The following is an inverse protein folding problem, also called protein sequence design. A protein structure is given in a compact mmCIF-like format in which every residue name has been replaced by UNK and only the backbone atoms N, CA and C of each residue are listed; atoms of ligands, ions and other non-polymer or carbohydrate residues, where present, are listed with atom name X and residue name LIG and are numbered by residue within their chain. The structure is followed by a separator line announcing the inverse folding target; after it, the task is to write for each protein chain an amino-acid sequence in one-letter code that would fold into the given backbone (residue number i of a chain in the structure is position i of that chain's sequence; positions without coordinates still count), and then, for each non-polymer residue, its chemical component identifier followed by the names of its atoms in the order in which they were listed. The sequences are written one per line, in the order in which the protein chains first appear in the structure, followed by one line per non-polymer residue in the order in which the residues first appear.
data_IF_543017154940
#
_entry.id   IF_543017154940
#
_cell.length_a   1.000
_cell.length_b   1.000
_cell.length_c   1.000
_cell.angle_alpha   90.00
_cell.angle_beta   90.00
_cell.angle_gamma   90.00
#
_symmetry.space_group_name_H-M   'P 1'
#
loop_
_entity.id
_entity.type
_entity.pdbx_description
1 polymer ?
#
# COMPACT_ATOMS: atom_id res chain seq x y z
N UNK A 1 26.10 8.20 14.90
CA UNK A 1 25.26 8.51 13.76
C UNK A 1 24.10 7.01 12.86
N UNK A 2 24.99 5.86 13.80
CA UNK A 2 24.20 4.43 12.58
C UNK A 2 23.21 4.12 13.56
N UNK A 3 22.62 4.40 14.97
CA UNK A 3 21.87 4.19 15.72
C UNK A 3 20.99 4.83 15.61
N UNK A 4 21.42 6.09 15.08
CA UNK A 4 19.77 7.33 14.84
C UNK A 4 19.10 6.84 13.46
N UNK A 5 19.46 6.75 12.26
CA UNK A 5 18.48 6.64 11.54
C UNK A 5 17.97 5.14 11.59
N UNK A 6 18.59 4.03 12.51
CA UNK A 6 17.72 3.14 12.63
C UNK A 6 16.82 3.04 13.22
N UNK A 7 17.03 3.65 14.50
CA UNK A 7 15.42 4.57 15.93
C UNK A 7 14.78 4.92 14.62
N UNK A 8 15.10 5.86 13.90
CA UNK A 8 14.03 7.12 13.29
C UNK A 8 13.04 6.25 12.12
N UNK A 9 14.03 4.76 11.31
CA UNK A 9 13.14 4.34 10.55
C UNK A 9 11.92 3.06 11.11
N UNK A 10 12.89 2.76 12.33
CA UNK A 10 11.73 2.06 13.30
C UNK A 10 10.65 2.76 13.42
N UNK A 11 10.64 4.19 14.17
CA UNK A 11 9.83 5.21 14.57
C UNK A 11 8.81 5.35 13.57
N UNK A 12 8.86 5.50 12.35
CA UNK A 12 8.21 6.01 10.88
C UNK A 12 7.63 4.73 10.05
N UNK A 13 8.29 3.55 10.71
CA UNK A 13 7.93 2.36 10.22
C UNK A 13 6.32 1.74 11.13
N UNK A 14 6.27 2.23 12.49
CA UNK A 14 5.83 1.93 14.14
C UNK A 14 4.24 2.73 13.53
N UNK A 15 4.65 4.09 13.50
CA UNK A 15 3.75 4.94 13.40
C UNK A 15 2.79 4.64 11.90
N UNK A 16 3.65 4.17 11.08
CA UNK A 16 2.97 3.91 9.45
C UNK A 16 1.72 3.14 10.01
N UNK A 17 1.95 1.48 10.52
CA UNK A 17 1.94 0.70 10.93
C UNK A 17 0.54 0.79 12.07
N UNK A 18 0.69 1.68 12.59
CA UNK A 18 -0.46 2.35 13.89
C UNK A 18 -1.04 3.01 13.52
N UNK A 19 -0.76 3.58 12.34
CA UNK A 19 -1.96 4.35 11.78
C UNK A 19 -2.98 3.18 10.59
N UNK A 20 -2.28 2.52 10.27
CA UNK A 20 -3.14 1.61 9.17
C UNK A 20 -4.34 0.90 10.54
N UNK A 21 -3.53 0.51 11.95
CA UNK A 21 -4.46 0.12 12.64
C UNK A 21 -5.75 0.32 13.49
N UNK A 22 -5.31 1.70 13.32
CA UNK A 22 -6.58 2.72 14.00
C UNK A 22 -7.08 2.99 12.92
N UNK A 23 -6.94 2.57 11.27
CA UNK A 23 -7.90 2.96 10.47
C UNK A 23 -8.73 2.03 10.45
N UNK A 24 -7.86 0.54 10.45
CA UNK A 24 -8.88 -0.76 10.56
C UNK A 24 -9.85 -0.72 11.44
N UNK A 25 -9.53 -0.70 12.80
CA UNK A 25 -10.27 -0.35 13.62
C UNK A 25 -11.40 0.40 13.58
N UNK A 26 -11.42 1.68 13.64
CA UNK A 26 -12.77 2.37 13.05
C UNK A 26 -13.20 2.58 11.80
N UNK A 27 -12.74 2.26 11.31
CA UNK A 27 -13.09 1.75 9.70
C UNK A 27 -14.09 0.73 9.19
N UNK A 28 -13.68 -0.71 10.06
CA UNK A 28 -13.88 -1.88 10.28
C UNK A 28 -15.35 -2.37 9.30
N UNK A 29 -16.24 -1.70 10.19
CA UNK A 29 -17.73 -2.06 9.14
C UNK A 29 -17.94 -1.55 7.91
N UNK A 30 -18.01 -0.03 8.15
CA UNK A 30 -17.61 0.80 7.07
C UNK A 30 -17.62 0.14 5.58
N UNK A 31 -16.13 -0.60 6.00
CA UNK A 31 -15.13 -1.06 4.98
C UNK A 31 -16.14 -2.65 4.61
N UNK A 32 -16.32 -2.96 6.15
CA UNK A 32 -17.19 -4.27 5.56
C UNK A 32 -18.45 -4.68 4.94
N UNK A 33 -19.11 -3.19 4.64
CA UNK A 33 -20.01 -2.67 4.59
C UNK A 33 -20.16 -2.77 2.83
N UNK A 34 -18.97 -2.10 2.32
CA UNK A 34 -18.89 -1.65 1.37
C UNK A 34 -18.03 -2.80 0.45
N UNK A 35 -17.56 -4.14 1.11
CA UNK A 35 -17.30 -4.99 0.42
C UNK A 35 -18.75 -5.75 0.39
N UNK A 36 -19.42 -5.28 1.14
CA UNK A 36 -20.49 -6.74 0.46
C UNK A 36 -21.38 -5.91 -0.55
N UNK A 37 -21.52 -4.69 -0.54
CA UNK A 37 -21.91 -3.78 -1.81
C UNK A 37 -21.70 -3.92 -2.84
N UNK A 38 -19.62 -4.18 -3.29
CA UNK A 38 -19.74 -4.58 -4.05
C UNK A 38 -19.83 -6.30 -4.44
N UNK A 39 -19.96 -7.15 -3.32
CA UNK A 39 -19.74 -8.06 -3.88
C UNK A 39 -21.92 -8.75 -4.51
N UNK A 40 -22.31 -8.25 -3.99
CA UNK A 40 -24.19 -7.73 -4.34
C UNK A 40 -24.13 -7.33 -6.07
N UNK A 41 -23.57 -6.29 -6.41
CA UNK A 41 -23.19 -5.83 -7.72
C UNK A 41 -22.73 -6.92 -8.50
N UNK A 42 -21.88 -7.36 -7.66
CA UNK A 42 -21.02 -8.44 -8.99
C UNK A 42 -22.35 -9.50 -9.22
N UNK A 43 -23.19 -9.88 -8.05
CA UNK A 43 -23.66 -10.75 -8.77
C UNK A 43 -25.10 -10.42 -9.42
N UNK A 44 -25.51 -9.09 -9.34
CA UNK A 44 -26.61 -8.74 -10.41
C UNK A 44 -26.18 -8.76 -12.17
N UNK A 45 -24.73 -8.97 -12.26
CA UNK A 45 -23.89 -8.71 -13.55
C UNK A 45 -23.70 -10.23 -14.30
N UNK A 46 -25.15 -10.65 -14.73
CA UNK A 46 -25.47 -11.58 -15.59
C UNK A 46 -24.67 -12.19 -17.13
N UNK A 47 -24.83 -11.04 -17.65
CA UNK A 47 -24.17 -11.10 -18.96
C UNK A 47 -22.64 -12.04 -18.50
N UNK A 48 -22.15 -12.56 -20.15
CA UNK A 48 -20.55 -13.77 -19.76
C UNK A 48 -19.70 -12.42 -20.00
N UNK A 49 -19.44 -11.48 -20.89
CA UNK A 49 -18.71 -10.58 -20.50
C UNK A 49 -18.66 -9.49 -19.46
N UNK A 50 -19.55 -9.10 -18.92
CA UNK A 50 -19.53 -8.47 -17.65
C UNK A 50 -18.70 -9.55 -16.43
N UNK A 51 -19.41 -10.60 -16.48
CA UNK A 51 -18.37 -11.52 -15.55
C UNK A 51 -17.21 -11.99 -15.65
N UNK A 52 -16.59 -12.09 -16.94
CA UNK A 52 -15.23 -12.16 -17.64
C UNK A 52 -14.61 -10.70 -17.11
N UNK A 53 -15.06 -9.62 -16.89
CA UNK A 53 -14.34 -8.19 -16.56
C UNK A 53 -14.19 -8.42 -15.50
N UNK A 54 -15.50 -8.75 -14.80
CA UNK A 54 -14.98 -8.90 -12.83
C UNK A 54 -13.89 -10.03 -12.72
N UNK A 55 -14.55 -11.72 -13.19
CA UNK A 55 -13.50 -11.88 -13.18
C UNK A 55 -11.79 -11.87 -12.77
N UNK A 56 -11.58 -11.37 -14.06
CA UNK A 56 -9.92 -10.80 -14.43
C UNK A 56 -9.89 -9.73 -12.98
N UNK A 57 -10.59 -8.92 -12.70
CA UNK A 57 -10.20 -8.00 -11.54
C UNK A 57 -10.40 -9.15 -10.38
N UNK A 58 -10.87 -9.76 -10.46
CA UNK A 58 -11.32 -10.93 -8.84
C UNK A 58 -9.54 -11.69 -8.91
N UNK A 59 -9.34 -12.15 -10.39
CA UNK A 59 -7.75 -12.72 -9.97
C UNK A 59 -6.67 -12.00 -9.85
N UNK A 60 -6.69 -10.37 -10.40
CA UNK A 60 -5.80 -9.56 -10.39
C UNK A 60 -5.21 -9.34 -8.61
N UNK A 61 -6.40 -9.21 -8.22
CA UNK A 61 -6.59 -8.99 -6.46
C UNK A 61 -5.66 -9.96 -6.10
N UNK A 62 -6.46 -11.45 -6.38
CA UNK A 62 -5.71 -12.11 -5.77
C UNK A 62 -4.76 -12.62 -6.02
N UNK A 63 -3.92 -12.41 -6.97
CA UNK A 63 -2.29 -12.43 -7.34
C UNK A 63 -1.55 -11.15 -6.43
N UNK A 64 -2.15 -10.11 -6.71
CA UNK A 64 -1.57 -9.41 -5.57
C UNK A 64 -1.48 -9.23 -4.35
N UNK A 65 -2.46 -9.75 -3.73
CA UNK A 65 -3.09 -10.35 -2.06
C UNK A 65 -1.32 -11.35 -1.70
N UNK A 66 -1.38 -12.35 -2.59
CA UNK A 66 -0.25 -13.60 -2.55
C UNK A 66 0.60 -12.74 -2.49
N UNK A 67 1.32 -11.80 -3.60
CA UNK A 67 2.47 -11.72 -3.49
C UNK A 67 2.81 -11.05 -2.11
N UNK A 68 2.07 -9.65 -1.59
CA UNK A 68 2.18 -8.85 -0.87
C UNK A 68 2.41 -9.50 0.01
N UNK A 69 1.37 -10.37 0.65
CA UNK A 69 1.55 -11.40 1.71
C UNK A 69 2.53 -12.33 1.96
N UNK A 70 3.14 -12.98 0.92
CA UNK A 70 4.20 -13.59 0.42
C UNK A 70 5.76 -12.80 1.22
N UNK A 71 5.64 -11.86 0.23
CA UNK A 71 6.90 -11.37 0.69
C UNK A 71 6.90 -10.21 1.83
N UNK A 72 5.45 -10.39 2.56
CA UNK A 72 5.69 -10.00 4.11
C UNK A 72 6.01 -11.15 4.95
N UNK A 73 5.43 -12.48 4.81
CA UNK A 73 6.08 -13.20 5.58
C UNK A 73 7.38 -13.63 5.72
N UNK A 74 8.55 -13.33 4.53
CA UNK A 74 9.78 -13.59 3.81
C UNK A 74 10.71 -12.28 4.49
N UNK A 75 9.94 -10.89 4.75
CA UNK A 75 10.57 -9.52 5.32
C UNK A 75 10.54 -10.20 6.70
N UNK A 76 9.21 -10.30 7.84
CA UNK A 76 8.62 -10.50 9.20
C UNK A 76 10.05 -11.90 9.58
N UNK A 77 9.75 -12.60 8.77
CA UNK A 77 11.05 -13.76 8.95
C UNK A 77 12.59 -13.34 8.95
N UNK A 78 12.74 -12.68 7.93
CA UNK A 78 14.21 -11.96 8.14
C UNK A 78 14.54 -11.15 9.33
N UNK A 79 13.21 -10.48 9.50
CA UNK A 79 13.34 -8.96 10.42
C UNK A 79 13.30 -10.11 12.02
N UNK A 80 12.96 -11.19 12.32
CA UNK A 80 13.12 -12.26 13.22
C UNK A 80 14.27 -12.81 13.67
N UNK A 81 14.83 -13.34 12.47
CA UNK A 81 15.93 -14.08 12.67
C UNK A 81 17.13 -13.13 12.55
N UNK A 82 17.58 -12.37 12.05
CA UNK A 82 18.81 -11.41 11.72
C UNK A 82 19.34 -10.81 13.32
N UNK A 83 18.72 -10.40 14.10
CA UNK A 83 19.83 -10.43 15.50
C UNK A 83 20.36 -12.19 16.11
N UNK A 84 19.04 -12.51 16.09
CA UNK A 84 19.46 -14.22 16.43
C UNK A 84 20.92 -15.11 15.84
N UNK A 85 20.63 -14.05 14.31
CA UNK A 85 22.02 -15.16 13.74
C UNK A 85 22.96 -14.11 14.03
N UNK A 86 23.18 -12.50 13.46
CA UNK A 86 24.14 -11.67 15.01
C UNK A 86 24.90 -12.26 16.14
N UNK A 87 24.04 -12.53 16.90
CA UNK A 87 24.30 -12.89 18.13
C UNK A 87 24.97 -14.32 18.31
N UNK A 88 24.78 -15.20 16.82
CA UNK A 88 25.33 -16.83 17.12
C UNK A 88 26.61 -16.33 16.47
N UNK A 89 26.35 -15.44 15.63
CA UNK A 89 28.14 -15.55 14.61
C UNK A 89 28.50 -14.48 15.77
N UNK A 90 28.42 -13.63 16.48
CA UNK A 90 29.55 -12.88 17.13
C UNK A 90 30.24 -13.88 18.56
N UNK A 91 29.33 -14.87 18.82
CA UNK A 91 29.76 -15.59 19.95
C UNK A 91 30.13 -16.96 19.15
N UNK A 92 30.14 -17.35 18.73
CA UNK A 92 30.69 -18.87 17.97
C UNK A 92 31.71 -18.68 16.97
N UNK A 93 31.98 -17.43 15.82
CA UNK A 93 32.68 -17.54 14.96
C UNK A 93 33.75 -16.51 15.80
N UNK A 94 33.43 -15.50 16.16
CA UNK A 94 34.26 -13.82 16.34
C UNK A 94 34.38 -13.99 17.61
N UNK A 95 34.13 -15.28 18.82
CA UNK A 95 34.18 -15.22 20.00
C UNK A 95 34.69 -14.29 20.70
N UNK A 96 33.33 -13.54 20.29
CA UNK A 96 32.79 -12.41 21.13
C UNK A 96 32.55 -12.34 22.34
N UNK A 97 31.94 -11.16 23.42
CA UNK A 97 30.53 -11.29 23.95
C UNK A 97 29.60 -11.79 23.83
N UNK A 98 28.95 -12.25 24.86
CA UNK A 98 27.26 -12.70 25.33
C UNK A 98 26.57 -11.15 25.00
N UNK A 99 26.17 -10.83 24.21
CA UNK A 99 24.85 -9.56 24.05
C UNK A 99 23.68 -9.59 23.58
N UNK A 100 23.09 -9.44 24.31
CA UNK A 100 21.02 -9.96 23.93
C UNK A 100 20.93 -8.66 22.72
N UNK A 101 21.05 -9.51 21.88
CA UNK A 101 20.32 -8.34 20.53
C UNK A 101 18.94 -8.44 20.28
N UNK A 102 18.53 -7.57 20.19
CA UNK A 102 16.88 -7.34 19.85
C UNK A 102 16.11 -6.65 18.67
N UNK A 103 15.78 -7.47 18.08
CA UNK A 103 14.62 -7.13 16.88
C UNK A 103 14.35 -5.51 16.95
N UNK A 104 14.02 -4.72 18.13
CA UNK A 104 13.92 -3.17 18.24
C UNK A 104 14.74 -3.03 19.51
N UNK A 105 15.98 -2.55 19.28
CA UNK A 105 16.75 -2.06 20.52
C UNK A 105 16.19 -0.68 21.36
N UNK A 106 14.64 -0.57 22.12
CA UNK A 106 14.59 -0.45 23.30
C UNK A 106 14.80 -0.39 24.44
N UNK A 107 15.11 -1.51 24.34
CA UNK A 107 14.82 -2.02 26.19
C UNK A 107 16.39 -3.01 26.19
N UNK A 108 17.28 -2.67 26.91
CA UNK A 108 18.29 -3.77 27.15
C UNK A 108 18.01 -4.34 28.36
N UNK A 109 17.92 -6.31 27.78
CA UNK A 109 17.39 -6.81 29.06
C UNK A 109 18.91 -7.18 29.88
N UNK A 110 18.17 -7.08 31.63
CA UNK A 110 19.52 -7.40 32.30
C UNK A 110 19.54 -8.98 32.62
N UNK A 111 18.47 -9.68 32.32
CA UNK A 111 18.42 -11.27 32.60
C UNK A 111 17.45 -11.94 31.37
N UNK A 112 17.65 -13.14 31.30
CA UNK A 112 17.86 -13.72 30.00
C UNK A 112 15.98 -14.36 30.01
N UNK A 113 15.69 -13.80 30.97
CA UNK A 113 13.96 -14.24 30.84
C UNK A 113 13.36 -12.60 30.99
N UNK A 114 13.78 -11.46 31.09
CA UNK A 114 13.20 -10.30 30.54
C UNK A 114 13.54 -10.59 28.66
N UNK A 115 14.65 -10.89 28.28
CA UNK A 115 15.20 -10.74 27.21
C UNK A 115 13.97 -11.91 26.38
N UNK A 116 13.89 -13.41 26.87
CA UNK A 116 12.86 -14.20 26.16
C UNK A 116 11.70 -13.44 26.38
N UNK A 117 10.99 -12.81 27.51
CA UNK A 117 9.56 -12.35 27.23
C UNK A 117 9.33 -11.01 26.10
N UNK A 118 10.61 -10.40 26.35
CA UNK A 118 10.46 -9.03 25.04
C UNK A 118 10.57 -9.13 23.86
N UNK A 119 11.26 -10.69 23.75
CA UNK A 119 12.06 -11.15 21.87
C UNK A 119 10.16 -11.76 21.66
N UNK A 120 9.72 -12.30 22.45
CA UNK A 120 8.46 -12.49 21.76
C UNK A 120 7.05 -11.48 21.83
N UNK A 121 7.30 -10.65 22.89
CA UNK A 121 6.25 -9.61 22.54
C UNK A 121 6.69 -8.75 21.21
N UNK A 122 7.82 -8.73 20.79
CA UNK A 122 8.04 -7.97 19.54
C UNK A 122 7.98 -8.86 18.61
N UNK A 123 7.91 -10.56 18.47
CA UNK A 123 7.69 -11.49 17.39
C UNK A 123 6.03 -10.83 17.48
N UNK A 124 5.37 -10.92 18.34
CA UNK A 124 3.63 -11.25 18.04
C UNK A 124 3.67 -9.52 17.51
N UNK A 125 3.80 -8.55 17.59
CA UNK A 125 3.84 -7.09 17.30
C UNK A 125 4.29 -7.45 15.95
N UNK A 126 5.31 -7.71 15.35
CA UNK A 126 5.74 -7.76 14.04
C UNK A 126 5.08 -8.68 13.25
N UNK A 127 4.54 -9.64 13.53
CA UNK A 127 2.95 -10.28 12.60
C UNK A 127 2.02 -9.51 12.78
N UNK A 128 1.37 -9.16 14.25
CA UNK A 128 0.17 -8.33 14.02
C UNK A 128 0.24 -6.94 13.10
N UNK A 129 1.25 -6.44 13.22
CA UNK A 129 1.67 -4.96 12.47
C UNK A 129 1.55 -5.50 11.06
N UNK A 130 2.77 -6.30 10.35
CA UNK A 130 2.77 -6.93 8.96
C UNK A 130 1.21 -7.28 8.55
N UNK A 131 0.83 -8.24 9.27
CA UNK A 131 -0.80 -8.69 8.69
C UNK A 131 -1.59 -7.17 8.48
N UNK A 132 -1.83 -6.82 9.21
CA UNK A 132 -2.42 -5.57 8.98
C UNK A 132 -1.87 -4.40 8.13
N UNK A 133 -1.01 -4.29 7.91
CA UNK A 133 0.03 -3.68 6.98
C UNK A 133 -0.82 -4.16 5.45
N UNK A 134 -0.74 -5.26 5.46
CA UNK A 134 -0.64 -5.58 4.08
C UNK A 134 -2.11 -5.92 3.96
N UNK A 135 -3.14 -6.60 4.85
CA UNK A 135 -4.82 -6.15 4.91
C UNK A 135 -4.86 -4.89 4.47
N UNK A 136 -5.25 -3.75 4.79
CA UNK A 136 -5.19 -2.50 4.38
C UNK A 136 -5.01 -2.07 3.50
N UNK A 137 -3.67 -2.37 2.84
CA UNK A 137 -3.66 -2.13 1.23
C UNK A 137 -4.16 -2.62 0.24
N UNK A 138 -4.40 -4.53 0.74
CA UNK A 138 -4.90 -5.15 -0.20
C UNK A 138 -6.47 -4.42 -0.07
N UNK A 139 -7.44 -4.43 0.77
CA UNK A 139 -8.45 -3.99 0.45
C UNK A 139 -9.04 -3.20 -0.10
N UNK A 140 -8.00 -1.87 -0.23
CA UNK A 140 -7.56 -0.91 -0.78
C UNK A 140 -7.70 -1.19 -2.52
N UNK A 141 -6.46 -2.16 -2.61
CA UNK A 141 -6.75 -3.19 -4.26
C UNK A 141 -7.62 -3.42 -4.70
N UNK A 142 -8.41 -4.35 -3.58
CA UNK A 142 -9.37 -5.33 -4.20
C UNK A 142 -10.86 -4.00 -4.53
N UNK A 143 -10.85 -3.59 -3.94
CA UNK A 143 -12.19 -2.11 -3.75
C UNK A 143 -11.63 -1.06 -5.33
N UNK A 144 -10.25 -0.96 -5.38
CA UNK A 144 -10.21 0.23 -6.32
C UNK A 144 -10.41 -0.69 -7.61
N UNK A 145 -10.28 -1.93 -8.11
CA UNK A 145 -9.94 -2.94 -8.87
C UNK A 145 -11.19 -3.20 -9.03
N UNK A 146 -12.21 -3.46 -8.50
CA UNK A 146 -13.56 -3.60 -8.78
C UNK A 146 -14.55 -2.64 -9.22
N UNK A 147 -14.12 -1.22 -8.84
CA UNK A 147 -14.86 -0.35 -9.50
C UNK A 147 -14.18 -0.13 -10.95
N UNK A 148 -13.05 -0.43 -11.02
CA UNK A 148 -12.14 0.02 -12.72
C UNK A 148 -13.15 -1.05 -13.21
N UNK A 149 -13.70 -2.29 -12.99
CA UNK A 149 -14.13 -3.40 -13.93
C UNK A 149 -15.68 -2.95 -13.79
N UNK A 150 -16.05 -2.30 -12.78
CA UNK A 150 -17.40 -1.56 -13.37
C UNK A 150 -17.72 -0.64 -14.20
N UNK A 151 -16.68 0.28 -14.11
CA UNK A 151 -16.31 1.91 -15.01
C UNK A 151 -16.00 1.28 -16.32
N UNK A 152 -15.49 0.04 -16.24
CA UNK A 152 -15.17 -1.06 -17.91
C UNK A 152 -16.73 -1.58 -18.10
N UNK A 153 -17.16 -2.33 -17.70
CA UNK A 153 -18.66 -2.24 -17.76
C UNK A 153 -19.41 -1.79 -18.51
N UNK A 154 -19.86 -0.43 -18.02
CA UNK A 154 -20.60 0.26 -18.25
C UNK A 154 -20.24 1.46 -19.43
N UNK A 155 -18.88 1.39 -19.70
CA UNK A 155 -17.76 2.07 -20.85
C UNK A 155 -18.64 1.07 -22.26
N UNK A 156 -19.14 -0.52 -21.93
CA UNK A 156 -19.40 -1.50 -22.94
C UNK A 156 -21.04 -1.13 -23.00
N UNK A 157 -22.09 -0.71 -22.46
CA UNK A 157 -23.15 -0.25 -22.19
C UNK A 157 -23.73 0.66 -22.56
N UNK A 158 -22.97 1.41 -23.61
CA UNK A 158 -22.82 2.81 -23.83
C UNK A 158 -24.01 3.06 -25.18
N UNK A 159 -24.53 1.94 -25.79
CA UNK A 159 -26.19 1.83 -26.44
C UNK A 159 -27.03 2.53 -25.88
N UNK A 160 -27.69 3.32 -26.91
CA UNK A 160 -28.15 4.81 -26.63
C UNK A 160 -30.33 3.74 -26.20
N UNK A 161 -30.55 2.84 -26.38
CA UNK A 161 -31.29 2.00 -26.46
C UNK A 161 -31.90 1.93 -24.64
N UNK A 162 -30.88 2.11 -24.04
CA UNK A 162 -30.90 1.88 -22.35
C UNK A 162 -30.75 2.83 -21.36
N UNK A 163 -31.10 3.96 -21.60
CA UNK A 163 -30.29 5.53 -21.14
C UNK A 163 -30.49 5.51 -19.68
N UNK A 164 -31.70 4.79 -18.92
CA UNK A 164 -32.41 4.86 -17.83
C UNK A 164 -31.51 3.98 -17.03
N UNK A 165 -31.53 2.73 -17.33
CA UNK A 165 -30.53 1.45 -17.11
C UNK A 165 -28.88 2.11 -16.69
N UNK A 166 -28.42 2.79 -17.60
CA UNK A 166 -27.18 3.42 -17.73
C UNK A 166 -26.80 4.17 -16.69
N UNK A 167 -27.68 5.45 -16.52
CA UNK A 167 -27.31 6.64 -15.44
C UNK A 167 -27.52 5.90 -14.25
N UNK A 168 -28.74 5.09 -14.06
CA UNK A 168 -28.41 4.30 -12.83
C UNK A 168 -27.50 3.56 -12.31
N UNK A 169 -27.03 3.13 -13.09
CA UNK A 169 -25.68 2.07 -12.89
C UNK A 169 -24.53 2.93 -13.07
N UNK A 170 -24.78 3.69 -14.04
CA UNK A 170 -23.50 4.72 -13.99
C UNK A 170 -23.26 5.84 -12.03
N UNK A 171 -24.00 5.99 -11.26
CA UNK A 171 -24.57 6.57 -10.31
C UNK A 171 -24.18 5.71 -9.11
N UNK A 172 -24.87 4.69 -9.31
CA UNK A 172 -23.88 3.85 -8.54
C UNK A 172 -22.18 3.42 -8.31
N UNK A 173 -21.65 3.25 -9.70
CA UNK A 173 -20.34 3.36 -9.69
C UNK A 173 -19.77 5.01 -9.17
N UNK A 174 -20.40 5.68 -9.46
CA UNK A 174 -19.49 6.75 -8.83
C UNK A 174 -19.77 7.33 -7.64
N UNK A 175 -20.82 6.46 -6.84
CA UNK A 175 -21.13 6.70 -5.78
C UNK A 175 -20.17 5.60 -4.68
N UNK A 176 -19.91 4.37 -5.52
CA UNK A 176 -18.98 3.57 -5.05
C UNK A 176 -17.42 4.29 -5.06
N UNK A 177 -17.26 5.19 -6.11
CA UNK A 177 -15.98 5.94 -6.19
C UNK A 177 -15.55 6.70 -5.38
N UNK A 178 -17.09 7.14 -4.46
CA UNK A 178 -16.78 8.77 -3.75
C UNK A 178 -16.91 8.10 -2.58
N UNK A 179 -17.34 6.86 -1.94
CA UNK A 179 -17.03 6.25 -0.98
C UNK A 179 -15.68 5.93 -0.61
N UNK A 180 -15.46 5.10 -1.76
CA UNK A 180 -13.67 4.70 -1.51
C UNK A 180 -12.94 5.97 -1.20
N UNK A 181 -13.00 6.71 -2.15
CA UNK A 181 -12.35 8.29 -2.17
C UNK A 181 -12.29 8.52 -0.40
N UNK A 182 -13.38 8.89 -0.42
CA UNK A 182 -13.68 9.73 1.42
C UNK A 182 -13.32 9.05 2.67
N UNK A 183 -13.10 7.07 2.35
CA UNK A 183 -12.90 6.26 3.53
C UNK A 183 -11.42 5.88 3.27
N UNK A 184 -10.52 5.97 2.37
CA UNK A 184 -9.14 6.21 2.36
C UNK A 184 -8.75 7.41 1.68
N UNK A 185 -9.11 8.87 1.85
CA UNK A 185 -8.42 9.78 1.73
C UNK A 185 -7.66 10.31 2.61
N UNK A 186 -7.28 10.17 3.90
CA UNK A 186 -6.49 10.59 5.08
C UNK A 186 -5.78 9.64 5.43
N UNK A 187 -5.84 7.57 5.27
CA UNK A 187 -5.20 6.89 5.11
C UNK A 187 -3.76 7.14 4.03
N UNK A 188 -3.99 7.44 3.09
CA UNK A 188 -3.87 7.31 1.59
C UNK A 188 -2.29 8.73 2.01
N UNK A 189 -3.41 9.61 2.33
CA UNK A 189 -2.49 11.08 2.64
C UNK A 189 -1.23 10.34 3.40
N UNK A 190 -1.52 9.70 4.90
CA UNK A 190 -0.30 9.53 5.81
C UNK A 190 0.33 8.57 5.03
N UNK A 191 0.31 7.54 4.73
CA UNK A 191 1.02 6.69 3.99
C UNK A 191 2.12 7.24 2.70
N UNK A 192 1.49 8.83 2.07
CA UNK A 192 2.72 8.80 0.92
C UNK A 192 3.33 9.91 1.89
N UNK A 193 2.98 10.28 2.86
CA UNK A 193 3.82 11.42 3.26
C UNK A 193 4.86 10.11 4.50
N UNK A 194 4.40 9.56 5.22
CA UNK A 194 5.68 8.31 6.44
C UNK A 194 6.62 7.68 5.39
N UNK A 195 5.88 6.85 3.93
CA UNK A 195 7.22 6.27 3.52
C UNK A 195 7.81 7.47 2.48
N UNK A 196 7.58 8.84 2.45
CA UNK A 196 8.63 9.95 1.53
C UNK A 196 9.09 10.00 2.60
N UNK A 197 9.22 10.09 4.03
CA UNK A 197 10.36 10.12 5.31
C UNK A 197 11.26 9.30 4.88
N UNK A 198 10.65 8.09 5.55
CA UNK A 198 10.83 6.64 5.31
C UNK A 198 11.98 6.81 4.53
N UNK A 199 11.97 7.26 3.09
CA UNK A 199 12.83 6.62 1.82
C UNK A 199 13.95 7.37 2.03
N UNK A 200 14.10 9.15 2.79
CA UNK A 200 14.57 9.55 2.71
C UNK A 200 15.50 9.28 3.65
N UNK A 201 15.14 8.05 4.87
CA UNK A 201 16.16 8.40 6.23
C UNK A 201 16.90 6.96 5.62
N UNK A 202 16.23 5.96 4.74
CA UNK A 202 17.22 4.43 4.30
C UNK A 202 17.61 5.11 3.15
N UNK A 203 17.65 6.43 2.59
CA UNK A 203 18.62 6.90 1.68
C UNK A 203 20.41 6.87 2.19
N UNK A 204 20.27 7.15 3.59
CA UNK A 204 21.83 7.36 4.22
C UNK A 204 22.40 6.32 4.33
N UNK A 205 22.02 5.02 5.16
CA UNK A 205 22.55 3.40 5.41
C UNK A 205 22.60 2.93 3.80
N UNK A 206 22.05 2.85 2.93
CA UNK A 206 22.55 2.97 1.43
C UNK A 206 23.33 3.19 0.68
N UNK A 207 23.55 4.72 1.36
CA UNK A 207 24.91 4.98 0.72
C UNK A 207 26.04 5.31 1.50
N UNK A 208 26.40 5.41 3.00
CA UNK A 208 27.25 5.44 3.85
C UNK A 208 27.63 4.07 4.29
N UNK A 209 27.14 3.15 4.03
CA UNK A 209 27.59 1.63 4.22
C UNK A 209 28.76 1.40 3.82
N UNK A 210 29.81 1.25 3.56
CA UNK A 210 30.28 0.00 2.72
C UNK A 210 30.85 -1.33 2.98
N UNK A 211 29.67 -2.15 3.68
CA UNK A 211 29.27 -2.98 4.27
C UNK A 211 28.11 -3.57 3.54
N UNK A 212 28.14 -4.57 2.54
CA UNK A 212 27.15 -4.78 1.94
C UNK A 212 25.94 -5.41 2.53
N UNK A 213 26.59 -6.44 3.24
CA UNK A 213 25.43 -7.46 4.37
C UNK A 213 24.45 -6.41 5.24
N UNK A 214 25.75 -5.48 5.18
CA UNK A 214 24.41 -4.60 6.26
C UNK A 214 23.45 -3.80 5.59
N UNK A 215 23.65 -3.38 4.51
CA UNK A 215 22.86 -2.34 3.47
C UNK A 215 22.05 -2.71 2.52
N UNK A 216 21.92 -4.64 2.53
CA UNK A 216 20.62 -5.40 2.03
C UNK A 216 19.40 -5.25 2.39
N UNK A 217 19.43 -5.32 3.43
CA UNK A 217 18.05 -4.75 4.79
C UNK A 217 17.24 -3.50 4.23
N UNK A 218 18.14 -2.65 3.89
CA UNK A 218 17.98 -1.23 3.76
C UNK A 218 17.34 -0.85 2.47
N UNK A 219 17.64 -1.84 1.71
CA UNK A 219 17.57 -1.90 0.26
C UNK A 219 16.14 -2.78 0.01
N UNK A 220 15.86 -3.62 0.59
CA UNK A 220 14.78 -4.42 0.30
C UNK A 220 13.42 -3.70 1.19
N UNK A 221 13.50 -3.15 2.51
CA UNK A 221 12.83 -2.00 2.95
C UNK A 221 12.60 -0.62 2.11
N UNK A 222 13.44 -0.31 1.41
CA UNK A 222 12.94 0.89 0.23
C UNK A 222 12.12 0.62 -0.99
N UNK A 223 12.09 -0.60 -1.42
CA UNK A 223 11.92 -1.74 -2.58
C UNK A 223 10.80 -1.29 -2.14
N UNK A 224 9.99 -2.32 -0.43
CA UNK A 224 8.82 -2.20 -0.05
C UNK A 224 8.15 -1.06 -0.28
N UNK A 225 8.85 -0.45 0.43
CA UNK A 225 8.46 0.73 0.47
C UNK A 225 7.78 1.72 -0.62
N UNK A 226 8.37 1.33 -1.90
CA UNK A 226 8.07 2.03 -3.28
C UNK A 226 7.22 1.40 -3.82
N UNK A 227 7.33 -0.13 -3.73
CA UNK A 227 5.71 -0.89 -3.86
C UNK A 227 4.86 -0.41 -3.37
N UNK A 228 4.66 -0.32 -1.91
CA UNK A 228 3.08 0.16 -1.27
C UNK A 228 3.11 1.62 -1.86
N UNK A 229 3.72 2.72 -2.16
CA UNK A 229 3.53 3.26 -2.94
C UNK A 229 3.21 3.42 -4.08
N UNK A 230 3.26 2.23 -5.17
CA UNK A 230 2.84 2.25 -6.20
C UNK A 230 1.86 1.64 -6.77
N UNK A 231 1.26 0.89 -5.61
CA UNK A 231 0.05 0.11 -5.21
C UNK A 231 -1.18 1.39 -5.62
N UNK A 232 -1.08 2.38 -4.24
CA UNK A 232 -1.76 3.65 -4.37
C UNK A 232 -1.90 4.47 -5.82
N UNK A 233 -0.64 4.61 -6.26
CA UNK A 233 -0.97 4.79 -7.49
C UNK A 233 -0.92 5.04 -8.90
N UNK A 234 -1.08 3.52 -8.69
CA UNK A 234 -1.81 2.41 -9.81
C UNK A 234 -3.00 2.28 -9.94
N UNK A 235 -3.56 2.32 -8.47
CA UNK A 235 -5.32 2.28 -8.59
C UNK A 235 -5.79 3.39 -8.75
N UNK A 236 -5.29 4.49 -8.44
CA UNK A 236 -5.70 6.30 -8.79
C UNK A 236 -5.53 6.60 -10.26
N UNK A 237 -4.57 5.93 -10.41
CA UNK A 237 -4.16 6.48 -12.25
C UNK A 237 -5.72 5.48 -12.80
N UNK A 238 -5.72 4.42 -12.60
CA UNK A 238 -6.24 3.15 -13.56
C UNK A 238 -8.17 3.76 -13.35
N UNK A 239 -8.15 4.04 -12.26
CA UNK A 239 -9.57 4.46 -11.94
C UNK A 239 -9.65 5.69 -12.95
N UNK A 240 -9.08 6.72 -12.91
CA UNK A 240 -8.93 8.10 -13.56
C UNK A 240 -8.80 7.53 -15.40
N UNK A 241 -8.09 7.05 -15.85
CA UNK A 241 -7.80 6.31 -17.22
C UNK A 241 -9.02 5.86 -17.69
N UNK A 242 -9.78 4.80 -16.80
CA UNK A 242 -11.22 4.41 -17.02
C UNK A 242 -12.16 5.05 -16.80
N UNK A 243 -12.23 6.09 -16.12
CA UNK A 243 -13.53 7.19 -16.39
C UNK A 243 -13.12 8.19 -17.43
N UNK A 244 -11.90 8.28 -18.35
CA UNK A 244 -11.34 8.95 -19.46
C UNK A 244 -11.83 8.29 -20.24
N UNK A 245 -11.86 6.83 -20.50
CA UNK A 245 -12.63 6.17 -21.77
C UNK A 245 -14.43 5.92 -21.41
N UNK A 246 -14.96 6.62 -20.58
CA UNK A 246 -16.25 6.17 -19.96
C UNK A 246 -16.52 7.78 -21.22
N UNK A 247 -15.96 8.92 -20.59
CA UNK A 247 -15.92 10.07 -20.90
C UNK A 247 -15.68 10.19 -22.46
N UNK A 248 -14.89 9.41 -23.30
CA UNK A 248 -14.92 9.77 -24.98
C UNK A 248 -16.08 9.08 -25.52
N UNK A 249 -16.70 7.84 -25.02
CA UNK A 249 -17.49 7.07 -25.14
C UNK A 249 -18.82 7.62 -25.10
N UNK A 250 -19.13 8.95 -23.68
CA UNK A 250 -20.33 9.39 -23.76
C UNK A 250 -20.43 10.72 -24.57
N UNK A 251 -18.97 11.07 -25.37
CA UNK A 251 -19.16 12.35 -25.93
C UNK A 251 -19.34 11.80 -27.27
N UNK A 252 -18.96 11.02 -28.06
CA UNK A 252 -19.42 10.29 -29.28
C UNK A 252 -21.05 9.94 -29.34
N UNK A 253 -21.82 9.80 -28.38
CA UNK A 253 -23.19 9.97 -27.90
C UNK A 253 -24.15 11.10 -27.60
N UNK A 254 -23.39 12.75 -27.26
CA UNK A 254 -24.08 13.46 -26.57
C UNK A 254 -24.91 13.72 -25.29
N UNK A 255 -23.59 12.74 -24.37
CA UNK A 255 -24.03 12.79 -23.05
C UNK A 255 -23.24 13.40 -22.11
N UNK A 256 -23.55 14.60 -22.07
CA UNK A 256 -22.58 15.92 -21.57
C UNK A 256 -22.56 15.51 -20.17
N UNK A 257 -23.65 15.57 -19.79
CA UNK A 257 -23.66 15.62 -18.60
C UNK A 257 -23.02 14.57 -17.72
N UNK A 258 -22.79 13.23 -17.85
CA UNK A 258 -22.08 12.18 -17.43
C UNK A 258 -21.03 12.01 -17.58
N UNK A 259 -20.45 13.50 -18.47
CA UNK A 259 -18.89 13.13 -18.92
C UNK A 259 -18.81 14.14 -17.40
N UNK A 260 -19.22 15.56 -17.20
CA UNK A 260 -19.08 16.30 -16.10
C UNK A 260 -19.11 15.43 -14.44
N UNK A 261 -20.10 14.67 -14.47
CA UNK A 261 -20.06 14.02 -12.28
C UNK A 261 -18.84 13.33 -13.14
N UNK A 262 -18.55 12.10 -14.09
CA UNK A 262 -17.73 10.90 -14.18
C UNK A 262 -16.54 11.64 -13.96
N UNK A 263 -15.77 12.90 -14.45
CA UNK A 263 -14.45 13.52 -14.70
C UNK A 263 -14.20 13.96 -12.71
N UNK A 264 -15.45 14.70 -12.11
CA UNK A 264 -15.48 15.10 -10.66
C UNK A 264 -15.41 13.86 -9.66
N UNK A 265 -16.02 12.89 -9.94
CA UNK A 265 -16.06 11.73 -8.71
C UNK A 265 -15.22 11.19 -8.55
N UNK A 266 -14.65 10.71 -9.63
CA UNK A 266 -13.76 9.31 -9.98
C UNK A 266 -11.97 9.83 -9.90
N UNK A 267 -11.71 11.43 -9.83
CA UNK A 267 -10.52 11.55 -9.48
C UNK A 267 -10.35 11.06 -7.99
N UNK A 268 -9.26 10.45 -7.24
CA UNK A 268 -8.91 9.73 -5.93
C UNK A 268 -7.67 11.50 -5.82
N UNK A 269 -8.70 12.28 -5.05
CA UNK A 269 -7.78 13.39 -4.38
C UNK A 269 -7.46 12.90 -3.11
N UNK A 270 -5.91 13.07 -2.72
CA UNK A 270 -5.45 12.58 -1.47
C UNK A 270 -5.80 14.60 -0.78
N UNK A 271 -5.43 14.36 0.41
CA UNK A 271 -5.90 16.00 1.40
C UNK A 271 -5.08 16.79 0.07
N UNK A 272 -4.06 16.71 -0.15
CA UNK A 272 -2.69 17.58 -1.02
C UNK A 272 -1.98 17.05 -2.37
N UNK A 273 -2.83 15.93 -2.86
CA UNK A 273 -1.77 15.45 -3.73
C UNK A 273 -3.39 14.82 -4.62
N UNK A 274 -3.05 14.31 -5.87
CA UNK A 274 -3.54 13.18 -6.58
C UNK A 274 -3.30 11.89 -6.50
N UNK A 275 -3.41 10.88 -5.83
CA UNK A 275 -2.96 9.58 -6.10
C UNK A 275 -2.66 9.22 -7.58
N UNK A 276 -1.48 9.47 -8.28
CA UNK A 276 -1.36 9.10 -9.58
C UNK A 276 0.17 8.62 -10.10
N UNK A 277 0.42 7.89 -11.12
CA UNK A 277 1.84 7.50 -11.51
C UNK A 277 2.79 8.88 -12.15
N UNK A 278 2.13 9.39 -12.10
CA UNK A 278 3.22 11.05 -11.99
C UNK A 278 3.77 11.41 -10.85
N UNK A 279 2.87 11.63 -9.90
CA UNK A 279 3.41 11.88 -8.42
C UNK A 279 3.80 10.67 -7.66
N UNK A 280 3.87 9.42 -8.00
CA UNK A 280 4.91 8.44 -7.48
C UNK A 280 6.63 8.85 -8.26
N UNK A 281 6.62 8.90 -9.59
CA UNK A 281 7.38 9.13 -10.30
C UNK A 281 8.68 10.03 -9.56
N UNK A 282 7.70 11.32 -9.48
CA UNK A 282 8.08 12.45 -8.74
C UNK A 282 8.94 12.26 -7.61
N UNK A 283 7.69 11.71 -6.42
CA UNK A 283 8.67 11.34 -5.52
C UNK A 283 9.85 10.31 -5.33
N UNK A 284 9.89 9.12 -5.95
CA UNK A 284 10.81 8.42 -6.26
C UNK A 284 11.94 8.97 -6.90
N UNK A 285 12.12 9.47 -7.85
CA UNK A 285 13.05 10.59 -8.53
C UNK A 285 13.29 11.58 -8.03
N UNK A 286 12.83 12.76 -6.70
CA UNK A 286 13.37 13.33 -5.84
C UNK A 286 14.27 12.48 -4.81
N UNK A 287 14.00 11.49 -4.36
CA UNK A 287 14.25 10.50 -3.49
C UNK A 287 16.14 10.09 -3.95
N UNK A 288 15.75 9.64 -5.42
CA UNK A 288 16.75 9.13 -6.23
C UNK A 288 17.85 10.08 -6.30
N UNK A 289 17.63 11.76 -6.26
CA UNK A 289 17.99 12.72 -6.57
C UNK A 289 18.45 13.07 -5.30
N UNK A 290 18.22 13.05 -4.51
CA UNK A 290 18.68 13.14 -2.64
C UNK A 290 20.30 12.29 -2.83
N UNK A 291 19.52 10.77 -3.15
CA UNK A 291 20.61 9.80 -2.85
C UNK A 291 22.10 9.77 -3.99
N UNK A 292 22.29 10.76 -4.97
CA UNK A 292 22.93 11.18 -5.68
C UNK A 292 23.81 12.05 -5.02
N UNK A 293 22.61 13.26 -4.28
CA UNK A 293 23.44 14.29 -4.22
C UNK A 293 24.24 13.88 -2.74
N UNK A 294 23.61 12.78 -1.77
CA UNK A 294 24.92 12.93 -0.67
C UNK A 294 26.08 11.97 -1.05
N UNK A 295 26.01 11.35 -2.02
CA UNK A 295 27.10 10.50 -2.81
C UNK A 295 27.84 11.58 -3.55
N UNK A 296 27.64 12.62 -3.93
CA UNK A 296 28.31 13.78 -4.37
C UNK A 296 29.50 14.39 -2.94
N UNK A 297 28.70 13.90 -1.94
CA UNK A 297 29.60 14.39 -0.79
C UNK A 297 30.70 13.39 0.44
N UNK A 298 30.71 12.00 -0.34
CA UNK A 298 31.88 11.61 -0.07
C UNK A 298 32.35 10.97 -0.93
#
# INVERSE_FOLDING_TARGET
MIKVYESVTASVTNTLALTKYLFLIVYSKEIFNFINEVQDINKNCTSKDHVEVINKANRLDRIVFKCMFVSCLIGTTGYVLGPVIKMIITVVVFKGPWNYEMIVNFYKPSNFGSYLLNYLIQILDCILGGFVNVAVDTIFFGLSINICAHLKILSLITDDCKLLIFVNYHQSVLEMASKLKKLYKVIIFLQYMLLSILLCVLAFPIVYNDDILKTIPHIFHAVAGIVEMLIYSYCGQTIMDRAADICKNCYESDMMMVMLRTKYEVRIESMFYHASLPTFTLMVSRTMSLMTLMKSFL
#
